data_IF_697806603040
#
_entry.id   IF_697806603040
#
_cell.length_a   1.000
_cell.length_b   1.000
_cell.length_c   1.000
_cell.angle_alpha   90.00
_cell.angle_beta   90.00
_cell.angle_gamma   90.00
#
_symmetry.space_group_name_H-M   'P 1'
#
loop_
_entity.id
_entity.type
_entity.pdbx_description
1 polymer ?
#
# COMPACT_ATOMS: atom_id res chain seq x y z
N UNK A 1 -17.61 -6.27 -5.72
CA UNK A 1 -17.57 -6.79 -4.59
C UNK A 1 -17.84 -5.63 -3.98
N UNK A 2 -18.97 -6.22 -2.88
CA UNK A 2 -18.72 -5.28 -1.53
C UNK A 2 -18.40 -4.63 -0.32
N UNK A 3 -17.93 -3.34 -0.11
CA UNK A 3 -16.33 -2.97 1.08
C UNK A 3 -16.69 -4.38 1.88
N UNK A 4 -17.76 -4.54 2.63
CA UNK A 4 -17.72 -5.62 3.77
C UNK A 4 -17.44 -6.54 2.96
N UNK A 5 -17.37 -7.43 2.17
CA UNK A 5 -16.71 -8.50 1.57
C UNK A 5 -15.05 -8.21 1.55
N UNK A 6 -14.46 -7.49 0.98
CA UNK A 6 -13.12 -6.92 0.66
C UNK A 6 -12.55 -7.18 1.70
N UNK A 7 -13.40 -5.66 3.06
CA UNK A 7 -13.06 -5.94 4.35
C UNK A 7 -12.56 -7.49 4.86
N UNK A 8 -13.42 -8.39 4.72
CA UNK A 8 -13.68 -9.60 6.09
C UNK A 8 -12.27 -10.99 4.71
N UNK A 9 -12.89 -10.69 3.36
CA UNK A 9 -11.58 -11.57 2.81
C UNK A 9 -10.59 -10.95 2.77
N UNK A 10 -9.70 -9.68 2.82
CA UNK A 10 -8.28 -9.30 3.26
C UNK A 10 -7.54 -10.45 4.07
N UNK A 11 -6.39 -11.16 3.76
CA UNK A 11 -5.39 -11.60 4.66
C UNK A 11 -4.29 -10.92 4.67
N UNK A 12 -3.43 -11.01 5.83
CA UNK A 12 -1.65 -10.90 5.70
C UNK A 12 -1.22 -12.06 4.88
N UNK A 13 -0.24 -11.51 3.72
CA UNK A 13 0.31 -12.44 3.09
C UNK A 13 1.98 -12.36 2.99
N UNK A 14 2.49 -13.55 3.67
CA UNK A 14 4.30 -13.68 3.46
C UNK A 14 4.84 -13.81 2.98
N UNK A 15 4.08 -15.00 1.73
CA UNK A 15 4.68 -15.42 0.67
C UNK A 15 4.01 -14.70 -0.80
N UNK A 16 4.80 -13.83 -1.33
CA UNK A 16 5.04 -13.34 -2.49
C UNK A 16 5.72 -13.55 -3.90
N UNK A 17 4.56 -13.70 -4.97
CA UNK A 17 5.15 -13.65 -6.27
C UNK A 17 6.39 -12.87 -6.67
N UNK A 18 7.46 -13.35 -7.33
CA UNK A 18 8.65 -11.85 -7.78
C UNK A 18 7.88 -11.14 -8.64
N UNK A 19 6.84 -11.50 -9.35
CA UNK A 19 6.05 -10.09 -9.99
C UNK A 19 5.95 -9.02 -9.46
N UNK A 20 6.82 -7.82 -10.05
CA UNK A 20 6.45 -6.46 -9.35
C UNK A 20 4.93 -5.44 -9.53
N UNK A 21 4.38 -5.07 -8.37
CA UNK A 21 3.35 -4.16 -8.89
C UNK A 21 3.75 -2.96 -9.43
N UNK A 22 3.12 -2.59 -10.57
CA UNK A 22 3.24 -1.56 -11.45
C UNK A 22 3.53 0.20 -10.56
N UNK A 23 3.91 0.75 -10.83
CA UNK A 23 4.24 1.91 -9.79
C UNK A 23 2.68 2.67 -9.94
N UNK A 24 2.16 3.13 -11.08
CA UNK A 24 0.76 3.44 -11.17
C UNK A 24 -0.42 2.97 -10.16
N UNK A 25 -0.10 1.61 -10.04
CA UNK A 25 -1.19 0.76 -9.32
C UNK A 25 -0.67 1.09 -7.95
N UNK A 26 0.55 1.14 -7.41
CA UNK A 26 0.98 1.93 -6.33
C UNK A 26 0.43 3.65 -5.97
N UNK A 27 0.87 4.00 -6.82
CA UNK A 27 0.27 5.65 -6.47
C UNK A 27 -0.95 5.28 -6.84
N UNK A 28 -1.87 4.96 -7.46
CA UNK A 28 -3.21 4.97 -7.16
C UNK A 28 -3.71 4.39 -5.79
N UNK A 29 -3.12 3.39 -5.34
CA UNK A 29 -3.33 2.81 -3.37
C UNK A 29 -3.25 3.76 -2.67
N UNK A 30 -1.93 4.53 -2.99
CA UNK A 30 -1.50 6.16 -1.97
C UNK A 30 -2.09 6.93 -1.66
N UNK A 31 -2.94 7.56 -3.53
CA UNK A 31 -3.89 8.38 -3.58
C UNK A 31 -5.30 8.31 -2.78
N UNK A 32 -6.05 6.85 -2.91
CA UNK A 32 -6.82 6.23 -2.47
C UNK A 32 -6.57 6.43 -0.41
N UNK A 33 -5.32 5.96 -0.15
CA UNK A 33 -5.19 6.06 1.27
C UNK A 33 -5.19 7.46 1.92
N UNK A 34 -4.26 8.36 1.39
CA UNK A 34 -4.66 9.77 2.14
C UNK A 34 -5.69 10.55 2.01
N UNK A 35 -6.89 10.10 1.58
CA UNK A 35 -8.52 10.42 2.18
C UNK A 35 -8.86 9.76 3.50
N UNK A 36 -7.90 8.99 4.37
CA UNK A 36 -8.48 8.53 5.48
C UNK A 36 -8.39 9.95 6.22
N UNK A 37 -9.46 10.02 7.40
CA UNK A 37 -9.91 10.99 8.31
C UNK A 37 -8.27 11.18 9.31
N UNK A 38 -8.22 11.95 9.51
CA UNK A 38 -7.02 12.67 10.30
C UNK A 38 -7.27 13.99 11.31
N UNK A 39 -6.59 13.35 12.50
CA UNK A 39 -6.85 14.93 13.40
C UNK A 39 -6.10 15.63 12.85
N UNK A 40 -6.95 17.10 12.84
CA UNK A 40 -6.23 18.69 12.52
C UNK A 40 -6.22 18.41 11.14
N UNK A 41 -6.44 17.36 10.19
CA UNK A 41 -6.03 17.84 8.63
C UNK A 41 -4.60 17.90 8.28
N UNK A 42 -4.06 17.38 9.19
CA UNK A 42 -2.44 17.36 8.96
C UNK A 42 -1.30 16.47 8.13
N UNK A 43 -2.38 15.66 7.84
CA UNK A 43 -1.89 14.70 6.21
C UNK A 43 -0.71 14.11 6.86
N UNK A 44 -0.22 13.44 8.23
CA UNK A 44 0.95 13.29 8.97
C UNK A 44 2.25 12.47 8.30
N UNK A 45 0.99 11.11 7.15
CA UNK A 45 1.89 10.21 6.83
C UNK A 45 3.28 10.72 5.27
N UNK A 46 3.96 9.65 5.53
CA UNK A 46 4.71 9.75 4.64
C UNK A 46 5.33 8.62 4.06
N UNK A 47 5.27 8.42 2.65
CA UNK A 47 6.02 7.30 1.96
C UNK A 47 6.79 7.03 1.29
N UNK A 48 7.22 5.96 1.82
CA UNK A 48 9.05 5.94 0.89
C UNK A 48 8.63 4.36 -0.10
N UNK A 49 8.63 4.35 -1.23
CA UNK A 49 8.05 3.23 -2.19
C UNK A 49 9.52 2.76 -2.31
N UNK A 50 9.90 1.85 -2.32
CA UNK A 50 11.38 0.86 -1.93
C UNK A 50 11.09 -0.58 -3.07
N UNK A 51 12.37 -0.57 -3.90
CA UNK A 51 12.44 -1.49 -5.33
C UNK A 51 13.51 -1.86 -5.45
N UNK A 52 13.28 -2.65 -6.35
CA UNK A 52 15.40 -3.47 -6.91
C UNK A 52 15.99 -3.74 -5.77
N UNK A 53 17.04 -3.41 -5.89
CA UNK A 53 18.62 -3.51 -5.39
C UNK A 53 18.19 -2.44 -3.88
N UNK A 54 17.53 -1.73 -3.58
CA UNK A 54 17.24 -0.87 -2.34
C UNK A 54 16.66 -2.19 -1.36
N UNK A 55 15.15 -2.09 -1.91
CA UNK A 55 14.40 -3.88 -1.14
C UNK A 55 15.30 -5.00 -0.71
N UNK A 56 16.31 -5.08 -2.17
CA UNK A 56 17.19 -6.30 -1.84
C UNK A 56 18.45 -5.75 -0.04
N UNK A 57 18.52 -4.97 -0.23
CA UNK A 57 19.36 -4.46 1.31
C UNK A 57 19.03 -4.01 2.30
N UNK A 58 17.30 -3.85 2.49
CA UNK A 58 16.98 -3.54 3.36
C UNK A 58 16.18 -5.26 4.45
N UNK A 59 16.45 -6.36 3.34
CA UNK A 59 15.75 -7.40 3.55
C UNK A 59 16.70 -8.23 4.23
#
# INVERSE_FOLDING_TARGET
MSIVQTIRNRRSIYDFKPERVPNETIAEILECAVWAPNHKITEPWRFLVVNGSTKEKLA
#
